data_IF_866569323551
#
_entry.id   IF_866569323551
#
_cell.length_a   1.000
_cell.length_b   1.000
_cell.length_c   1.000
_cell.angle_alpha   90.00
_cell.angle_beta   90.00
_cell.angle_gamma   90.00
#
_symmetry.space_group_name_H-M   'P 1'
#
loop_
_entity.id
_entity.type
_entity.pdbx_description
1 polymer ?
#
# COMPACT_ATOMS: atom_id res chain seq x y z
N UNK A 1 -43.30 -12.40 78.49
CA UNK A 1 -42.53 -13.36 77.82
C UNK A 1 -42.83 -13.82 76.23
N UNK A 2 -41.57 -14.05 76.08
CA UNK A 2 -40.74 -14.73 75.02
C UNK A 2 -40.89 -13.56 73.67
N UNK A 3 -39.58 -12.95 73.53
CA UNK A 3 -39.14 -12.39 72.04
C UNK A 3 -38.68 -12.95 71.37
N UNK A 4 -39.24 -13.23 69.93
CA UNK A 4 -38.35 -14.36 69.32
C UNK A 4 -37.71 -13.18 68.13
N UNK A 5 -36.27 -13.19 68.16
CA UNK A 5 -35.47 -12.60 67.50
C UNK A 5 -35.80 -13.42 66.38
N UNK A 6 -36.11 -12.64 65.64
CA UNK A 6 -36.10 -12.94 63.37
C UNK A 6 -34.45 -12.14 63.14
N UNK A 7 -33.79 -13.02 63.35
CA UNK A 7 -32.44 -12.35 62.48
C UNK A 7 -32.83 -12.69 60.96
N UNK A 8 -33.29 -12.09 60.25
CA UNK A 8 -32.88 -11.74 58.42
C UNK A 8 -31.53 -11.79 58.53
N UNK A 9 -30.99 -12.41 57.78
CA UNK A 9 -29.66 -12.40 57.15
C UNK A 9 -29.75 -11.47 55.87
N UNK A 10 -29.96 -10.34 55.60
CA UNK A 10 -29.42 -9.96 54.09
C UNK A 10 -28.34 -10.55 53.47
N UNK A 11 -28.41 -11.80 52.65
CA UNK A 11 -27.39 -11.73 52.05
C UNK A 11 -27.84 -10.90 50.38
N UNK A 12 -26.16 -10.15 50.58
CA UNK A 12 -25.99 -8.41 49.37
C UNK A 12 -25.14 -9.99 48.75
N UNK A 13 -26.15 -10.07 47.66
CA UNK A 13 -25.49 -10.56 45.94
C UNK A 13 -24.97 -9.63 45.84
N UNK A 14 -23.53 -9.38 45.46
CA UNK A 14 -22.90 -8.68 44.47
C UNK A 14 -22.81 -9.57 43.25
N UNK A 15 -23.85 -8.63 42.84
CA UNK A 15 -23.66 -8.82 41.48
C UNK A 15 -22.23 -8.56 40.34
N UNK A 16 -21.08 -8.80 39.95
CA UNK A 16 -19.91 -8.54 39.65
C UNK A 16 -20.29 -8.55 38.29
N UNK A 17 -21.21 -7.37 37.79
CA UNK A 17 -21.07 -7.00 36.20
C UNK A 17 -19.73 -6.70 35.51
N UNK A 18 -19.09 -8.25 35.54
CA UNK A 18 -18.04 -7.98 34.17
C UNK A 18 -18.67 -7.15 33.20
N UNK A 19 -18.14 -6.07 33.41
CA UNK A 19 -18.12 -5.18 32.24
C UNK A 19 -17.11 -5.47 31.18
N UNK A 20 -17.82 -6.35 30.35
CA UNK A 20 -16.70 -6.18 28.90
C UNK A 20 -16.65 -4.69 28.28
N UNK A 21 -15.41 -4.33 28.82
CA UNK A 21 -14.87 -3.15 27.74
C UNK A 21 -14.83 -3.87 26.48
N UNK A 22 -16.11 -3.48 25.68
CA UNK A 22 -15.76 -3.34 24.17
C UNK A 22 -14.82 -1.93 23.77
N UNK A 23 -13.76 -2.48 23.83
CA UNK A 23 -12.80 -1.66 23.52
C UNK A 23 -12.43 -1.46 22.12
N UNK A 24 -12.63 0.06 21.38
CA UNK A 24 -13.15 -0.01 20.81
C UNK A 24 -11.97 -0.37 19.66
N UNK A 25 -11.79 -0.49 18.11
CA UNK A 25 -10.83 -1.60 17.42
C UNK A 25 -10.25 -0.08 16.96
N UNK A 26 -9.08 -0.09 16.70
CA UNK A 26 -7.80 1.16 16.75
C UNK A 26 -7.78 1.08 15.36
N UNK A 27 -8.08 1.90 14.76
CA UNK A 27 -8.68 2.74 13.47
C UNK A 27 -6.84 2.29 12.64
N UNK A 28 -6.46 1.47 11.58
CA UNK A 28 -5.58 1.81 10.70
C UNK A 28 -5.83 1.93 9.30
N UNK A 29 -5.82 2.88 8.97
CA UNK A 29 -6.08 4.09 7.57
C UNK A 29 -5.13 3.82 6.23
N UNK A 30 -5.76 3.22 5.04
CA UNK A 30 -5.00 2.19 4.00
C UNK A 30 -4.92 2.93 3.11
N UNK A 31 -4.58 3.80 2.40
CA UNK A 31 -5.01 4.41 0.88
C UNK A 31 -4.34 3.48 -0.11
N UNK A 32 -5.19 4.05 -1.41
CA UNK A 32 -4.39 3.65 -2.78
C UNK A 32 -5.45 4.44 -3.72
N UNK A 33 -4.19 4.87 -5.17
CA UNK A 33 -5.21 5.23 -6.52
C UNK A 33 -6.00 4.93 -7.01
N UNK A 34 -5.66 2.96 -7.17
CA UNK A 34 -6.64 2.07 -7.92
C UNK A 34 -8.40 2.33 -7.93
N UNK A 35 -8.73 2.19 -8.87
CA UNK A 35 -10.67 1.65 -8.95
C UNK A 35 -10.95 0.50 -8.13
N UNK A 36 -12.82 1.04 -7.28
CA UNK A 36 -12.50 -0.14 -6.42
C UNK A 36 -12.54 -1.21 -7.11
N UNK A 37 -13.07 -1.53 -8.26
CA UNK A 37 -13.04 -2.88 -9.11
C UNK A 37 -11.78 -3.22 -9.94
N UNK A 38 -10.65 -2.54 -8.95
CA UNK A 38 -9.19 -3.00 -9.49
C UNK A 38 -8.81 -4.23 -8.52
N UNK A 39 -7.43 -5.08 -9.07
CA UNK A 39 -7.54 -6.35 -8.01
C UNK A 39 -6.39 -5.50 -6.93
N UNK A 40 -6.07 -4.23 -6.49
CA UNK A 40 -5.41 -3.79 -5.65
C UNK A 40 -6.37 -3.44 -4.41
N UNK A 41 -7.84 -2.88 -4.70
CA UNK A 41 -8.91 -2.44 -4.08
C UNK A 41 -8.90 -4.52 -3.29
N UNK A 42 -9.00 -5.25 -4.41
CA UNK A 42 -9.37 -6.48 -3.53
C UNK A 42 -8.58 -7.31 -2.83
N UNK A 43 -6.91 -6.95 -2.83
CA UNK A 43 -6.14 -7.05 -2.43
C UNK A 43 -6.43 -6.56 -0.88
N UNK A 44 -6.47 -4.86 -0.54
CA UNK A 44 -6.64 -4.21 0.44
C UNK A 44 -7.85 -4.02 1.27
N UNK A 45 -9.35 -5.06 0.50
CA UNK A 45 -10.37 -5.82 1.00
C UNK A 45 -9.82 -7.15 2.18
N UNK A 46 -9.12 -8.18 1.56
CA UNK A 46 -8.50 -9.18 1.66
C UNK A 46 -7.78 -9.30 3.43
N UNK A 47 -6.86 -8.10 2.85
CA UNK A 47 -5.70 -7.65 3.91
C UNK A 47 -6.50 -7.06 5.02
N UNK A 48 -7.19 -5.85 4.68
CA UNK A 48 -8.37 -5.73 5.87
C UNK A 48 -9.46 -6.82 7.06
N UNK A 49 -9.78 -7.99 5.90
CA UNK A 49 -10.47 -8.91 6.66
C UNK A 49 -9.23 -9.54 7.87
N UNK A 50 -8.05 -9.32 6.58
CA UNK A 50 -7.49 -10.90 7.30
C UNK A 50 -6.98 -9.87 9.28
N UNK A 51 -6.77 -8.61 9.14
CA UNK A 51 -5.91 -8.14 10.01
C UNK A 51 -7.23 -8.17 11.31
N UNK A 52 -8.59 -7.92 11.11
CA UNK A 52 -9.40 -7.84 12.17
C UNK A 52 -9.42 -9.63 12.36
N UNK A 53 -9.41 -10.19 11.95
CA UNK A 53 -9.82 -11.75 12.60
C UNK A 53 -8.53 -12.64 13.30
N UNK A 54 -7.39 -11.72 12.75
CA UNK A 54 -6.10 -12.34 13.44
C UNK A 54 -5.97 -11.51 14.55
N UNK A 55 -6.38 -10.13 14.52
CA UNK A 55 -5.82 -9.80 16.11
C UNK A 55 -7.57 -9.25 16.52
N UNK A 56 -8.67 -9.93 16.09
CA UNK A 56 -9.66 -10.41 16.90
C UNK A 56 -10.14 -9.24 17.55
N UNK A 57 -10.70 -8.14 15.92
CA UNK A 57 -11.06 -7.72 15.95
C UNK A 57 -10.48 -5.69 17.24
N UNK A 58 -9.12 -6.46 17.05
CA UNK A 58 -8.83 -5.42 18.20
C UNK A 58 -7.93 -4.10 16.73
N UNK A 59 -7.91 -4.54 15.64
CA UNK A 59 -7.44 -3.58 14.80
C UNK A 59 -8.35 -3.34 13.78
N UNK A 60 -8.93 -2.71 13.16
CA UNK A 60 -9.62 -2.62 12.01
C UNK A 60 -8.85 -1.48 11.04
N UNK A 61 -8.74 -2.06 9.51
CA UNK A 61 -8.39 -1.68 8.34
C UNK A 61 -9.11 -0.39 7.64
N UNK A 62 -9.30 0.86 7.45
CA UNK A 62 -10.41 1.54 6.84
C UNK A 62 -9.36 1.83 5.36
N UNK A 63 -10.19 1.74 4.72
CA UNK A 63 -9.57 1.65 3.08
C UNK A 63 -10.03 2.90 2.33
N UNK A 64 -9.49 3.55 1.86
CA UNK A 64 -9.32 4.84 1.26
C UNK A 64 -8.81 4.50 -0.52
N UNK A 65 -9.93 4.21 -1.31
CA UNK A 65 -9.55 3.96 -2.73
C UNK A 65 -9.79 5.05 -3.33
N UNK A 66 -9.02 4.85 -4.71
CA UNK A 66 -9.47 5.87 -6.12
C UNK A 66 -9.03 7.52 -5.61
N UNK A 67 -7.70 7.53 -5.39
CA UNK A 67 -6.87 8.30 -4.34
C UNK A 67 -7.99 9.52 -3.58
N UNK A 68 -8.61 8.91 -3.24
CA UNK A 68 -9.43 9.86 -2.16
C UNK A 68 -8.49 10.45 -0.67
N UNK A 69 -7.76 9.86 -0.54
CA UNK A 69 -6.22 10.75 0.16
C UNK A 69 -5.16 10.92 -0.32
N UNK A 70 -5.56 11.48 -2.04
CA UNK A 70 -4.48 11.89 -2.50
C UNK A 70 -3.57 11.25 -3.78
N UNK A 71 -2.58 11.49 -4.86
CA UNK A 71 -2.23 10.89 -5.27
C UNK A 71 -0.80 9.67 -5.13
N UNK A 72 -0.27 9.25 -6.00
CA UNK A 72 0.56 8.21 -5.46
C UNK A 72 1.65 8.79 -4.94
N UNK A 73 2.14 9.92 -5.49
CA UNK A 73 3.19 10.95 -4.78
C UNK A 73 2.49 11.41 -3.11
N UNK A 74 1.64 11.90 -3.37
CA UNK A 74 1.24 12.24 -1.66
C UNK A 74 1.14 11.52 -0.96
N UNK A 75 0.79 10.30 -1.27
CA UNK A 75 0.58 9.44 -0.71
C UNK A 75 1.96 8.89 -0.13
N UNK A 76 2.76 8.49 -0.86
CA UNK A 76 4.28 8.09 -0.67
C UNK A 76 4.67 9.63 0.62
N UNK A 77 4.69 10.85 0.39
CA UNK A 77 5.07 11.73 0.82
C UNK A 77 4.20 11.48 2.40
N UNK A 78 2.65 11.53 2.62
CA UNK A 78 2.41 11.18 3.93
C UNK A 78 2.71 9.69 4.78
N UNK A 79 3.34 8.78 4.28
CA UNK A 79 3.48 7.47 4.90
C UNK A 79 5.11 8.12 5.08
N UNK A 80 5.97 8.50 4.60
CA UNK A 80 7.43 9.27 5.13
C UNK A 80 7.23 9.91 6.00
N UNK A 81 6.00 10.63 6.30
CA UNK A 81 6.04 11.92 6.98
C UNK A 81 5.09 11.15 8.32
N UNK A 82 4.67 9.93 8.41
CA UNK A 82 3.57 9.70 9.76
C UNK A 82 2.68 10.25 9.43
N UNK A 83 2.18 11.05 8.46
CA UNK A 83 0.38 11.24 8.45
C UNK A 83 -0.70 10.09 7.84
N UNK A 84 -0.17 9.16 7.38
CA UNK A 84 -0.75 8.18 6.85
C UNK A 84 0.00 6.71 7.58
N UNK A 85 -1.13 5.52 8.03
CA UNK A 85 -0.54 4.84 8.47
C UNK A 85 -0.21 3.54 7.17
N UNK A 86 -0.92 3.12 6.39
CA UNK A 86 -0.37 2.77 5.41
C UNK A 86 -0.89 2.89 3.90
N UNK A 87 -0.19 2.31 3.21
CA UNK A 87 -0.52 3.17 2.00
C UNK A 87 -0.15 1.76 0.61
N UNK A 88 -0.61 1.54 -0.44
CA UNK A 88 0.03 0.84 -1.50
C UNK A 88 0.32 1.60 -2.81
N UNK A 89 1.25 2.35 -2.72
CA UNK A 89 2.40 2.70 -3.90
C UNK A 89 3.24 1.90 -4.71
N UNK A 90 3.62 2.58 -5.84
CA UNK A 90 4.62 2.07 -6.69
C UNK A 90 5.93 2.59 -6.26
N UNK A 91 7.16 1.39 -6.32
CA UNK A 91 8.61 1.56 -6.13
C UNK A 91 9.08 2.46 -6.64
N UNK A 92 8.58 3.61 -7.75
CA UNK A 92 8.73 4.14 -8.74
C UNK A 92 8.56 5.44 -7.61
N UNK A 93 7.81 5.53 -7.07
CA UNK A 93 7.03 6.66 -6.57
C UNK A 93 7.64 6.75 -4.91
N UNK A 94 8.36 5.79 -4.79
CA UNK A 94 9.16 5.70 -3.49
C UNK A 94 10.53 5.98 -3.57
N UNK A 95 11.09 5.70 -4.89
CA UNK A 95 12.33 6.34 -5.73
C UNK A 95 12.48 7.63 -5.21
N UNK A 96 11.84 8.71 -5.13
CA UNK A 96 12.14 9.73 -4.18
C UNK A 96 12.46 9.74 -3.06
N UNK A 97 12.71 9.43 -2.37
CA UNK A 97 12.75 9.13 -0.72
C UNK A 97 14.18 7.76 -1.07
N UNK A 98 14.01 6.80 -1.84
CA UNK A 98 15.61 5.76 -1.85
C UNK A 98 14.99 5.79 -3.19
N UNK A 99 16.42 6.58 -4.02
CA UNK A 99 16.93 6.33 -5.15
C UNK A 99 17.40 4.48 -6.04
N UNK A 100 17.84 4.05 -4.69
CA UNK A 100 18.39 2.84 -5.37
C UNK A 100 16.56 1.80 -6.11
N UNK A 101 15.57 2.15 -5.35
CA UNK A 101 14.05 1.57 -6.14
C UNK A 101 13.96 1.85 -7.22
N UNK A 102 14.46 2.74 -7.98
CA UNK A 102 14.34 3.05 -9.47
C UNK A 102 15.32 1.65 -10.35
N UNK A 103 16.29 0.94 -9.94
CA UNK A 103 16.48 -0.17 -10.16
C UNK A 103 15.58 -1.28 -10.31
N UNK A 104 14.49 -1.27 -9.82
CA UNK A 104 13.20 -2.16 -9.67
C UNK A 104 12.44 -2.12 -10.96
N UNK A 105 12.62 -0.60 -11.07
CA UNK A 105 11.39 -0.04 -12.87
C UNK A 105 12.35 0.27 -13.78
N UNK A 106 13.66 -0.59 -14.04
CA UNK A 106 14.81 -0.51 -15.11
C UNK A 106 13.28 -1.29 -16.10
N UNK A 107 13.99 -0.58 -17.30
CA UNK A 107 13.18 -1.15 -18.55
C UNK A 107 13.96 -2.73 -18.72
N UNK A 108 13.30 -3.68 -19.08
CA UNK A 108 14.12 -5.47 -19.56
C UNK A 108 14.50 -6.16 -18.38
N UNK A 109 14.76 -5.20 -17.15
CA UNK A 109 14.78 -6.07 -15.79
C UNK A 109 14.76 -7.21 -15.97
N UNK A 110 13.37 -7.80 -16.01
CA UNK A 110 12.30 -9.05 -15.62
C UNK A 110 12.34 -9.44 -17.07
N UNK A 111 12.47 -11.03 -17.49
CA UNK A 111 12.89 -11.89 -18.28
C UNK A 111 10.92 -12.23 -18.62
N UNK A 112 10.24 -12.63 -17.59
CA UNK A 112 9.04 -13.28 -17.53
C UNK A 112 8.44 -12.74 -15.69
N UNK A 113 7.56 -13.67 -15.67
CA UNK A 113 6.75 -13.21 -14.18
C UNK A 113 7.48 -14.14 -13.29
N UNK A 114 7.99 -15.12 -13.90
CA UNK A 114 8.61 -16.05 -12.89
C UNK A 114 9.83 -15.30 -12.37
N UNK A 115 10.70 -14.57 -13.19
CA UNK A 115 12.10 -14.10 -12.75
C UNK A 115 12.07 -13.23 -11.91
N UNK A 116 10.31 -12.22 -12.01
CA UNK A 116 10.17 -11.47 -11.43
C UNK A 116 9.87 -11.63 -9.89
N UNK A 117 8.75 -12.77 -9.62
CA UNK A 117 8.24 -13.31 -8.38
C UNK A 117 9.65 -13.97 -7.98
N UNK A 118 10.69 -14.74 -8.82
CA UNK A 118 11.63 -15.13 -7.58
C UNK A 118 12.78 -13.78 -7.39
N UNK A 119 12.64 -12.64 -7.91
CA UNK A 119 13.24 -11.66 -7.18
C UNK A 119 12.69 -10.76 -6.29
N UNK A 120 11.30 -10.35 -6.37
CA UNK A 120 10.23 -10.55 -5.24
C UNK A 120 10.86 -11.08 -3.70
N UNK A 121 10.25 -11.78 -3.88
CA UNK A 121 10.13 -12.97 -2.79
C UNK A 121 11.51 -13.33 -2.27
N UNK A 122 13.22 -12.64 -2.63
CA UNK A 122 14.47 -13.26 -2.22
C UNK A 122 14.66 -11.94 -1.35
N UNK A 123 15.60 -11.54 -1.41
CA UNK A 123 15.99 -10.62 -1.14
C UNK A 123 15.63 -8.33 -0.91
N UNK A 124 14.73 -8.81 -1.98
CA UNK A 124 14.26 -7.23 -2.51
C UNK A 124 13.74 -6.50 -0.94
N UNK A 125 12.49 -7.28 -0.40
CA UNK A 125 12.05 -6.78 0.95
C UNK A 125 13.05 -6.05 1.68
N UNK A 126 13.74 -6.83 2.34
CA UNK A 126 15.17 -6.75 3.10
C UNK A 126 16.29 -5.78 2.53
N UNK A 127 16.23 -5.26 1.39
CA UNK A 127 17.16 -4.54 0.67
C UNK A 127 16.16 -2.96 0.60
N UNK A 128 14.66 -3.28 0.38
CA UNK A 128 14.07 -1.90 0.30
C UNK A 128 13.49 -1.41 2.01
N UNK A 129 13.44 -2.38 2.70
CA UNK A 129 13.33 -1.62 3.99
C UNK A 129 14.21 -1.43 4.69
N UNK A 130 15.60 -1.72 4.72
CA UNK A 130 17.07 -0.75 5.15
C UNK A 130 16.81 0.55 4.52
N UNK A 131 16.36 0.99 3.22
CA UNK A 131 16.54 2.28 3.00
C UNK A 131 15.54 3.24 3.40
N UNK A 132 13.73 2.48 3.82
CA UNK A 132 12.63 3.24 4.74
C UNK A 132 13.02 3.56 5.76
N UNK A 133 13.78 2.85 6.41
CA UNK A 133 13.72 2.74 7.99
C UNK A 133 14.22 4.20 8.41
N UNK A 134 14.83 5.14 7.44
CA UNK A 134 15.10 6.28 7.93
C UNK A 134 13.82 7.15 7.81
N UNK A 135 13.00 7.04 7.33
CA UNK A 135 11.36 7.49 7.56
C UNK A 135 10.05 6.48 8.46
N UNK A 136 11.15 5.89 9.12
CA UNK A 136 10.17 5.07 10.00
C UNK A 136 8.77 4.71 8.61
N UNK A 137 9.19 4.15 7.50
CA UNK A 137 8.93 3.44 6.89
C UNK A 137 8.88 1.74 6.64
N UNK A 138 8.08 0.85 6.48
CA UNK A 138 8.52 -0.75 6.53
C UNK A 138 7.06 -0.69 5.30
N UNK A 139 7.93 -1.94 4.30
CA UNK A 139 7.37 -2.67 3.22
C UNK A 139 6.83 -3.63 3.96
N UNK A 140 5.47 -4.19 3.45
CA UNK A 140 4.83 -5.63 4.08
C UNK A 140 5.10 -6.44 3.21
N UNK A 141 4.62 -5.97 1.95
CA UNK A 141 4.58 -7.02 0.77
C UNK A 141 4.99 -6.28 0.01
N UNK A 142 5.34 -6.77 -1.35
CA UNK A 142 4.87 -6.30 -2.56
C UNK A 142 4.70 -7.23 -3.50
N UNK A 143 3.65 -6.97 -4.85
CA UNK A 143 3.61 -7.90 -5.45
C UNK A 143 3.55 -6.77 -6.78
N UNK A 144 3.50 -7.73 -7.89
CA UNK A 144 3.94 -7.12 -9.61
C UNK A 144 2.36 -6.56 -10.04
N UNK A 145 2.66 -5.67 -10.89
CA UNK A 145 2.11 -5.11 -11.54
C UNK A 145 1.30 -5.21 -13.18
N UNK A 146 2.48 -6.50 -13.45
CA UNK A 146 2.04 -6.64 -15.07
C UNK A 146 3.50 -5.78 -15.28
N UNK A 147 3.53 -6.67 -16.72
CA UNK A 147 4.46 -5.87 -17.67
C UNK A 147 3.94 -4.58 -18.42
N UNK A 148 4.80 -3.87 -18.38
CA UNK A 148 4.25 -2.13 -19.20
C UNK A 148 3.98 -2.30 -20.49
N UNK A 149 3.01 -2.14 -20.67
CA UNK A 149 2.88 -1.58 -22.52
C UNK A 149 3.04 -0.20 -22.69
N UNK A 150 4.04 -0.01 -24.16
CA UNK A 150 3.38 1.14 -24.74
C UNK A 150 2.33 0.85 -25.38
N UNK A 151 1.73 1.89 -25.44
CA UNK A 151 0.12 2.18 -26.15
C UNK A 151 -0.19 3.28 -26.89
N UNK A 152 -0.74 3.67 -27.96
CA UNK A 152 -0.78 4.51 -28.85
C UNK A 152 -1.89 4.74 -29.84
N UNK A 153 -2.39 5.57 -30.21
CA UNK A 153 -3.41 6.28 -30.57
C UNK A 153 -2.89 6.32 -32.47
N UNK A 154 -2.49 6.96 -32.70
CA UNK A 154 -2.27 7.01 -34.62
C UNK A 154 -1.07 6.83 -35.12
N UNK A 155 0.34 5.74 -34.22
CA UNK A 155 0.99 5.64 -34.39
C UNK A 155 1.65 3.85 -34.26
N UNK A 156 2.42 3.66 -34.76
CA UNK A 156 2.52 2.09 -34.59
C UNK A 156 4.51 2.43 -34.05
N UNK A 157 4.39 1.38 -33.00
CA UNK A 157 5.55 1.28 -32.65
C UNK A 157 6.29 -0.47 -33.19
N UNK A 158 7.11 -0.18 -33.73
CA UNK A 158 7.77 -1.30 -33.76
C UNK A 158 9.22 -1.51 -33.59
N UNK A 159 9.69 -0.14 -33.51
CA UNK A 159 11.23 -0.27 -33.11
C UNK A 159 11.80 1.04 -32.42
N UNK A 160 12.48 1.10 -31.52
CA UNK A 160 12.71 1.89 -31.02
C UNK A 160 12.79 3.49 -31.20
N UNK A 161 13.25 4.16 -32.89
CA UNK A 161 13.54 4.89 -33.39
C UNK A 161 11.85 5.41 -33.59
N UNK A 162 10.72 4.57 -33.46
CA UNK A 162 9.43 5.15 -33.79
C UNK A 162 9.11 5.70 -32.73
N UNK A 163 9.42 6.19 -31.66
CA UNK A 163 9.12 6.69 -30.11
C UNK A 163 10.01 8.17 -30.12
N UNK A 164 10.88 8.66 -30.96
CA UNK A 164 11.57 9.94 -31.51
C UNK A 164 10.15 10.86 -31.57
N UNK A 165 10.77 11.35 -30.36
CA UNK A 165 9.91 12.61 -30.34
C UNK A 165 8.27 12.51 -30.35
N UNK A 166 8.16 11.46 -30.55
CA UNK A 166 6.61 10.48 -29.36
C UNK A 166 6.61 11.83 -27.98
N UNK A 167 5.30 12.39 -27.71
CA UNK A 167 5.23 12.75 -26.83
C UNK A 167 4.23 11.26 -25.93
N UNK A 168 4.77 10.95 -24.74
CA UNK A 168 4.19 9.84 -24.36
C UNK A 168 3.90 10.31 -22.64
N UNK A 169 2.70 9.43 -21.87
CA UNK A 169 2.57 9.85 -20.65
C UNK A 169 3.27 8.92 -19.76
N UNK A 170 3.90 9.57 -18.69
CA UNK A 170 4.54 7.80 -17.91
C UNK A 170 4.24 8.85 -16.36
N UNK A 171 3.92 7.82 -15.82
CA UNK A 171 3.78 7.87 -14.10
C UNK A 171 4.90 8.99 -13.56
N UNK A 172 4.59 9.49 -12.39
CA UNK A 172 5.77 10.01 -11.60
C UNK A 172 6.77 9.11 -11.22
N UNK A 173 7.73 8.57 -12.26
CA UNK A 173 8.78 8.07 -11.80
C UNK A 173 10.17 8.43 -12.75
N UNK A 174 11.23 8.59 -11.84
CA UNK A 174 12.54 9.30 -12.77
C UNK A 174 13.06 8.18 -13.27
N UNK A 175 12.76 7.08 -13.02
CA UNK A 175 13.14 5.60 -13.51
C UNK A 175 12.77 5.68 -14.87
N UNK A 176 11.39 5.69 -15.04
CA UNK A 176 10.74 5.81 -16.11
C UNK A 176 11.10 6.82 -17.17
N UNK A 177 10.52 7.95 -16.60
CA UNK A 177 10.99 9.14 -17.50
C UNK A 177 12.42 9.10 -18.18
N UNK A 178 13.23 8.88 -17.36
CA UNK A 178 14.83 8.57 -18.04
C UNK A 178 15.19 7.32 -18.50
N UNK A 179 14.38 6.21 -19.09
CA UNK A 179 14.18 5.88 -19.87
C UNK A 179 13.71 5.98 -21.44
N UNK A 180 12.91 6.36 -21.01
CA UNK A 180 12.11 6.90 -22.90
C UNK A 180 12.00 8.06 -23.23
N UNK A 181 13.29 8.96 -22.15
CA UNK A 181 14.03 10.15 -22.40
C UNK A 181 15.53 9.55 -23.47
N UNK A 182 15.62 8.52 -22.75
CA UNK A 182 17.12 7.92 -23.50
C UNK A 182 16.75 7.54 -25.11
N UNK A 183 15.14 7.17 -25.04
CA UNK A 183 14.90 6.48 -26.73
C UNK A 183 14.23 7.48 -27.71
N UNK A 184 14.72 8.59 -27.12
CA UNK A 184 14.20 10.29 -27.53
C UNK A 184 12.80 10.35 -27.83
N UNK A 185 11.83 9.82 -26.79
CA UNK A 185 10.60 10.64 -26.66
C UNK A 185 10.58 11.27 -25.62
N UNK A 186 9.18 12.34 -25.93
CA UNK A 186 8.95 13.55 -25.11
C UNK A 186 8.17 13.39 -24.10
N UNK A 187 8.49 12.75 -22.31
CA UNK A 187 8.09 12.15 -21.52
C UNK A 187 7.26 13.06 -21.06
N UNK A 188 5.87 12.76 -20.42
CA UNK A 188 5.26 13.80 -19.63
C UNK A 188 4.40 12.93 -18.34
N UNK A 189 5.26 13.61 -17.51
CA UNK A 189 4.83 13.10 -16.06
C UNK A 189 3.19 13.60 -15.78
N UNK A 190 2.32 12.60 -15.32
CA UNK A 190 1.23 12.94 -15.23
C UNK A 190 1.03 11.51 -14.46
N UNK A 191 0.63 11.99 -13.09
CA UNK A 191 -0.42 11.12 -12.05
C UNK A 191 -1.42 10.51 -12.37
N UNK A 192 -2.09 9.51 -12.01
CA UNK A 192 -3.24 8.63 -12.31
C UNK A 192 -4.30 9.27 -11.55
#
# INVERSE_FOLDING_TARGET
>A
MLSNFIKGALASIVFCASVWQVQAAEVIKLAHTANISHVHHEAAQLFAKGVAERTQGKYEVQIYPAGELGDQPALAEQITMSALDMAIVSLGNMAMYDRRLNAMTAPFLFKDYDHAHRVIDSFVMNWMNKGLAQYDAVGLSMFDYGFRQVTTQDIVVNTAEDLKGVKIRVPPSTGLMAAFDALGANTQKIAY
#
